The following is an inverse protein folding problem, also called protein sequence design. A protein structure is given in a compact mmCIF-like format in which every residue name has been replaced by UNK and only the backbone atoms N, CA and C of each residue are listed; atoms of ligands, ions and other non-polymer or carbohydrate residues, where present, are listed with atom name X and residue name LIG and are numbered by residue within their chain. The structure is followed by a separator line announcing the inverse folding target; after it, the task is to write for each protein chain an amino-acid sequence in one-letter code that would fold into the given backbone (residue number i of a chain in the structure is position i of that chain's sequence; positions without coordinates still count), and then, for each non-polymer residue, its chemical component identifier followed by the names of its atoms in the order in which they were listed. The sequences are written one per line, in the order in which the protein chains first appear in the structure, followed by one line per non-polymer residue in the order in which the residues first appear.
data_IF_458079200548
#
_entry.id   IF_458079200548
#
_cell.length_a   1.000
_cell.length_b   1.000
_cell.length_c   1.000
_cell.angle_alpha   90.00
_cell.angle_beta   90.00
_cell.angle_gamma   90.00
#
_symmetry.space_group_name_H-M   'P 1'
#
loop_
_entity.id
_entity.type
_entity.pdbx_description
1 polymer ?
#
# COMPACT_ATOMS: atom_id res chain seq x y z
N UNK A 1 -11.47 16.44 14.46
CA UNK A 1 -10.80 15.43 13.38
C UNK A 1 -10.38 13.66 14.09
N UNK A 2 -11.51 13.85 15.55
CA UNK A 2 -11.52 12.41 15.94
C UNK A 2 -12.29 11.37 15.70
N UNK A 3 -13.42 12.10 15.09
CA UNK A 3 -14.66 11.61 14.66
C UNK A 3 -14.34 10.39 13.03
N UNK A 4 -13.60 10.25 12.50
CA UNK A 4 -13.61 9.75 10.74
C UNK A 4 -12.65 8.67 10.83
N UNK A 5 -11.67 8.74 12.02
CA UNK A 5 -10.77 7.40 12.19
C UNK A 5 -11.44 6.02 11.92
N UNK A 6 -12.46 6.14 13.06
CA UNK A 6 -13.37 5.06 13.59
C UNK A 6 -14.09 4.67 12.06
N UNK A 7 -14.96 5.68 11.40
CA UNK A 7 -15.39 5.29 9.83
C UNK A 7 -14.55 4.17 9.08
N UNK A 8 -13.56 4.43 8.93
CA UNK A 8 -12.78 3.58 7.74
C UNK A 8 -12.33 2.34 8.05
N UNK A 9 -12.30 1.88 9.34
CA UNK A 9 -11.68 0.46 10.19
C UNK A 9 -10.20 0.34 10.13
N UNK A 10 -10.04 1.79 9.91
CA UNK A 10 -8.50 1.51 10.20
C UNK A 10 -7.66 2.56 10.74
N UNK A 11 -8.60 2.43 12.13
CA UNK A 11 -8.60 2.95 13.38
C UNK A 11 -7.42 2.22 13.72
N UNK A 12 -6.86 1.46 13.70
CA UNK A 12 -5.78 0.67 13.87
C UNK A 12 -4.08 1.26 13.45
N UNK A 13 -4.05 2.00 12.95
CA UNK A 13 -2.70 2.23 11.75
C UNK A 13 -2.15 3.44 11.94
N UNK A 14 -3.07 4.36 12.68
CA UNK A 14 -2.38 5.51 13.23
C UNK A 14 -2.84 6.06 14.87
N UNK A 15 -1.95 5.08 16.07
CA UNK A 15 -2.38 5.48 17.52
C UNK A 15 -1.34 7.07 17.02
N UNK A 16 -1.94 8.49 17.49
CA UNK A 16 -1.42 9.32 18.35
C UNK A 16 0.16 9.88 17.83
N UNK A 17 0.65 10.36 16.43
CA UNK A 17 1.83 10.72 16.67
C UNK A 17 2.08 12.16 16.61
N UNK A 18 2.45 12.68 18.36
CA UNK A 18 3.08 13.60 19.05
C UNK A 18 4.49 13.76 19.11
N UNK A 19 4.97 14.44 18.55
CA UNK A 19 6.68 14.31 18.36
C UNK A 19 7.74 13.01 17.69
N UNK A 20 8.01 14.18 16.23
CA UNK A 20 9.36 13.53 15.26
C UNK A 20 10.54 14.35 16.35
N UNK A 21 10.83 13.42 17.18
CA UNK A 21 12.38 13.73 17.74
C UNK A 21 13.55 11.93 17.47
N UNK A 22 14.46 12.59 16.34
CA UNK A 22 15.20 11.02 16.58
C UNK A 22 14.94 9.51 16.96
N UNK A 23 14.78 8.75 16.38
CA UNK A 23 14.71 7.46 16.95
C UNK A 23 16.52 7.25 17.32
N UNK A 24 17.03 6.92 17.94
CA UNK A 24 18.09 6.47 18.65
C UNK A 24 17.60 4.82 19.13
N UNK A 25 18.26 3.51 18.76
CA UNK A 25 17.83 2.30 18.85
C UNK A 25 17.77 2.34 20.19
N UNK A 26 16.79 1.93 20.45
CA UNK A 26 16.55 0.84 22.01
C UNK A 26 15.34 -0.32 21.80
N UNK A 27 15.78 -1.16 22.32
CA UNK A 27 14.64 -2.28 22.45
C UNK A 27 13.11 -2.38 22.99
N UNK A 28 12.16 -2.80 22.10
CA UNK A 28 11.19 -3.15 22.71
C UNK A 28 10.81 -4.11 21.94
N UNK A 29 10.04 -5.18 23.07
CA UNK A 29 9.51 -6.30 22.58
C UNK A 29 7.94 -6.52 22.61
N UNK A 30 7.64 -6.86 21.65
CA UNK A 30 6.38 -7.62 20.95
C UNK A 30 5.29 -6.38 20.19
N UNK A 31 6.15 -6.18 19.36
CA UNK A 31 4.98 -5.20 18.23
C UNK A 31 5.66 -5.72 17.02
N UNK A 32 5.26 -6.85 15.95
CA UNK A 32 6.07 -6.76 14.40
C UNK A 32 6.48 -5.58 13.61
N UNK A 33 7.44 -5.08 14.26
CA UNK A 33 8.05 -3.73 14.00
C UNK A 33 8.04 -3.69 11.98
N UNK A 34 7.18 -3.10 11.41
CA UNK A 34 7.13 -3.05 9.97
C UNK A 34 8.35 -1.98 9.78
N UNK A 35 9.46 -2.42 9.50
CA UNK A 35 10.88 -1.17 8.85
C UNK A 35 10.40 -1.14 7.45
N UNK A 36 9.85 0.15 7.41
CA UNK A 36 9.57 0.91 6.33
C UNK A 36 11.10 1.36 5.70
N UNK A 37 11.32 1.31 5.06
CA UNK A 37 12.47 2.14 4.10
C UNK A 37 12.27 3.20 3.25
N UNK A 38 12.50 3.80 3.90
CA UNK A 38 11.90 5.53 2.81
C UNK A 38 13.64 6.14 2.54
N UNK A 39 13.41 6.34 1.19
CA UNK A 39 14.55 7.05 0.51
C UNK A 39 14.34 8.62 1.98
N UNK A 40 15.69 9.36 1.78
CA UNK A 40 15.64 10.44 2.58
C UNK A 40 15.71 11.66 1.31
N UNK A 41 16.04 11.74 0.59
CA UNK A 41 15.35 12.12 -0.77
C UNK A 41 14.35 12.84 -0.90
N UNK A 42 13.14 11.69 -0.55
CA UNK A 42 11.51 11.89 -1.00
C UNK A 42 11.27 12.87 0.22
N UNK A 43 12.21 12.62 1.68
CA UNK A 43 11.25 13.10 2.82
C UNK A 43 11.03 14.49 3.22
N UNK A 44 12.00 15.36 2.29
CA UNK A 44 12.88 16.87 2.52
C UNK A 44 11.83 18.36 2.35
N UNK A 45 10.68 18.21 1.38
CA UNK A 45 10.08 19.10 0.85
C UNK A 45 8.27 18.99 2.22
N UNK A 46 7.49 19.99 2.33
CA UNK A 46 7.05 20.50 3.51
C UNK A 46 5.38 20.61 3.20
N UNK A 47 4.63 20.36 2.70
CA UNK A 47 3.02 19.84 2.49
C UNK A 47 2.69 19.26 1.00
N UNK A 48 3.12 19.25 0.12
CA UNK A 48 3.18 18.63 -1.27
C UNK A 48 4.37 17.07 -0.68
N UNK A 49 4.87 17.08 0.60
CA UNK A 49 5.62 15.98 0.63
C UNK A 49 5.02 15.47 2.09
N UNK A 50 3.38 15.17 2.54
CA UNK A 50 2.54 14.50 3.42
C UNK A 50 2.26 13.83 2.52
N UNK A 51 1.38 14.45 1.89
CA UNK A 51 1.02 13.64 0.53
C UNK A 51 1.60 12.72 -0.43
N UNK A 52 2.91 13.01 -0.47
CA UNK A 52 4.10 12.32 -1.13
C UNK A 52 4.50 11.12 0.18
N UNK A 53 4.94 11.33 0.78
CA UNK A 53 5.29 10.36 2.16
C UNK A 53 4.25 9.68 3.00
N UNK A 54 2.89 9.98 2.68
CA UNK A 54 1.85 9.09 2.78
C UNK A 54 1.88 8.24 1.54
N UNK A 55 1.95 8.43 0.28
CA UNK A 55 1.83 7.41 -0.68
C UNK A 55 3.07 6.62 -0.64
N UNK A 56 4.04 7.08 -0.40
CA UNK A 56 5.34 6.19 -0.44
C UNK A 56 4.80 4.94 0.72
N UNK A 57 4.69 5.16 2.00
CA UNK A 57 4.11 4.68 2.82
C UNK A 57 3.31 4.05 2.45
N UNK A 58 2.17 3.87 1.75
CA UNK A 58 1.27 2.83 1.32
C UNK A 58 1.74 2.48 -0.16
N UNK A 59 2.93 2.86 -0.81
CA UNK A 59 3.15 1.89 -1.62
C UNK A 59 3.99 0.82 -1.01
N UNK A 60 5.02 1.08 -0.35
CA UNK A 60 5.65 -0.05 1.05
C UNK A 60 4.80 -1.07 1.51
N UNK A 61 3.48 -0.56 2.13
CA UNK A 61 2.97 -1.39 2.11
C UNK A 61 2.19 -2.13 1.26
N UNK A 62 2.08 -1.58 -0.01
CA UNK A 62 1.78 -2.57 -1.06
C UNK A 62 2.65 -3.79 -1.63
N UNK A 63 3.73 -3.48 -1.28
CA UNK A 63 5.17 -4.63 -0.95
C UNK A 63 4.98 -6.05 -0.02
N UNK A 64 4.77 -5.27 1.17
CA UNK A 64 3.84 -5.74 2.00
C UNK A 64 3.05 -6.85 2.13
N UNK A 65 1.69 -6.23 1.35
CA UNK A 65 0.47 -6.40 1.56
C UNK A 65 1.18 -8.09 -0.18
N UNK A 66 1.41 -7.99 -0.91
CA UNK A 66 2.04 -8.79 -1.69
C UNK A 66 3.16 -10.15 -0.85
N UNK A 67 3.99 -9.61 -0.07
CA UNK A 67 4.69 -10.86 0.56
C UNK A 67 3.61 -11.63 1.78
N UNK A 68 2.53 -10.74 2.00
CA UNK A 68 2.00 -11.62 3.43
C UNK A 68 0.41 -11.93 2.69
N UNK A 69 0.12 -11.26 2.48
CA UNK A 69 -1.39 -11.65 1.79
C UNK A 69 -1.47 -12.57 0.40
N UNK A 70 -0.72 -12.20 -0.17
CA UNK A 70 -0.89 -12.96 -1.61
C UNK A 70 -0.34 -14.18 -1.61
N UNK A 71 -0.87 -15.42 -1.53
CA UNK A 71 -0.91 -17.06 -2.16
C UNK A 71 -0.46 -16.97 -3.19
N UNK A 72 0.24 -18.57 -3.79
CA UNK A 72 1.53 -18.87 -5.47
C UNK A 72 -0.43 -18.51 -5.84
N UNK A 73 -1.24 -18.99 -5.75
CA UNK A 73 -2.11 -18.84 -7.07
C UNK A 73 -3.07 -17.73 -7.06
N UNK A 74 -2.62 -16.41 -5.90
CA UNK A 74 -2.94 -14.94 -6.89
C UNK A 74 -1.73 -14.81 -7.39
N UNK A 75 -0.44 -14.98 -7.23
CA UNK A 75 0.46 -14.67 -7.84
C UNK A 75 0.85 -15.08 -9.28
N UNK A 76 0.30 -16.16 -9.50
CA UNK A 76 -0.02 -17.18 -10.71
C UNK A 76 -0.66 -16.24 -11.17
N UNK A 77 -2.29 -15.68 -10.80
CA UNK A 77 -3.35 -15.11 -11.92
C UNK A 77 -2.90 -13.75 -12.39
N UNK A 78 -2.00 -12.68 -10.80
CA UNK A 78 -1.17 -11.66 -11.77
C UNK A 78 -0.34 -11.61 -12.48
N UNK A 79 0.77 -12.68 -12.63
CA UNK A 79 1.83 -12.57 -13.07
C UNK A 79 1.23 -11.86 -15.06
N UNK A 80 0.12 -12.45 -15.89
CA UNK A 80 -0.02 -11.60 -16.93
C UNK A 80 0.04 -10.54 -17.17
N UNK A 81 -0.86 -10.29 -15.80
CA UNK A 81 -0.93 -8.32 -16.03
C UNK A 81 0.43 -7.47 -15.24
N UNK A 82 1.26 -8.23 -14.62
CA UNK A 82 2.30 -7.22 -13.80
C UNK A 82 3.98 -7.65 -14.78
N UNK A 83 4.36 -9.20 -14.94
CA UNK A 83 4.94 -10.06 -15.18
C UNK A 83 5.54 -10.55 -13.68
N UNK A 84 6.53 -11.42 -13.61
CA UNK A 84 6.87 -11.92 -12.76
C UNK A 84 7.37 -11.13 -11.83
N UNK A 85 6.57 -11.58 -10.88
CA UNK A 85 6.89 -10.84 -9.63
C UNK A 85 8.56 -10.96 -8.69
N UNK A 86 8.84 -12.44 -9.08
CA UNK A 86 9.48 -12.86 -7.99
C UNK A 86 11.22 -12.92 -8.65
N UNK A 87 10.86 -12.18 -10.30
CA UNK A 87 12.24 -11.94 -11.08
C UNK A 87 12.71 -10.82 -9.88
N UNK A 88 14.10 -11.30 -10.11
CA UNK A 88 15.29 -10.17 -9.66
C UNK A 88 15.37 -8.88 -9.57
N UNK A 89 15.09 -7.98 -9.04
CA UNK A 89 15.29 -6.54 -9.35
C UNK A 89 16.98 -6.17 -9.77
N UNK A 90 16.38 -5.83 -11.13
CA UNK A 90 17.68 -4.94 -11.93
C UNK A 90 17.41 -3.40 -11.65
N UNK A 91 18.42 -2.93 -11.48
CA UNK A 91 18.41 -1.43 -11.07
C UNK A 91 18.07 -1.17 -12.52
N UNK A 92 17.12 -0.79 -13.47
CA UNK A 92 16.90 -0.11 -14.87
C UNK A 92 16.85 1.54 -14.43
N UNK A 93 17.60 2.66 -15.48
CA UNK A 93 17.50 4.38 -15.17
C UNK A 93 15.93 4.28 -16.20
N UNK A 94 15.05 5.20 -14.95
CA UNK A 94 13.67 5.39 -14.74
C UNK A 94 13.46 6.13 -16.40
N UNK A 95 12.15 5.01 -16.73
CA UNK A 95 11.94 6.17 -18.05
C UNK A 95 11.57 7.67 -17.51
N UNK A 96 12.12 8.17 -19.13
CA UNK A 96 11.67 9.88 -18.91
C UNK A 96 10.15 9.92 -18.89
N UNK A 97 9.52 9.29 -20.09
CA UNK A 97 8.04 9.21 -19.68
C UNK A 97 7.51 8.21 -19.68
N UNK A 98 5.95 8.22 -18.54
CA UNK A 98 5.02 7.07 -17.96
C UNK A 98 4.17 6.44 -19.46
N UNK A 99 4.62 5.38 -19.69
CA UNK A 99 3.68 4.57 -20.48
C UNK A 99 2.41 4.39 -20.15
N UNK A 100 1.28 4.31 -20.91
CA UNK A 100 -0.29 4.57 -20.32
C UNK A 100 -0.49 3.30 -19.94
N UNK A 101 0.35 1.96 -19.48
CA UNK A 101 -0.37 0.88 -19.51
C UNK A 101 0.51 0.65 -17.65
N UNK A 102 1.04 1.44 -17.03
CA UNK A 102 1.49 1.77 -15.89
C UNK A 102 0.99 2.76 -15.19
N UNK A 103 0.29 2.93 -13.80
CA UNK A 103 0.03 4.30 -13.40
C UNK A 103 1.06 5.29 -12.87
N UNK A 104 2.22 4.62 -13.11
CA UNK A 104 3.37 6.00 -12.79
C UNK A 104 4.84 5.45 -13.46
N UNK A 105 5.56 6.43 -13.31
CA UNK A 105 7.11 6.22 -14.13
C UNK A 105 7.71 4.54 -13.28
N UNK A 106 7.13 4.86 -12.32
CA UNK A 106 8.00 3.96 -10.96
C UNK A 106 7.59 2.41 -11.03
N UNK A 107 6.24 2.71 -11.39
CA UNK A 107 5.61 1.43 -11.83
C UNK A 107 6.61 0.90 -13.12
N UNK A 108 6.86 1.55 -13.76
CA UNK A 108 7.76 0.66 -14.91
C UNK A 108 9.05 0.20 -14.79
N UNK A 109 9.76 0.56 -13.77
CA UNK A 109 11.41 -0.33 -12.94
C UNK A 109 11.13 -1.55 -12.87
N UNK A 110 10.04 -2.51 -12.40
CA UNK A 110 9.75 -3.51 -12.13
C UNK A 110 8.26 -4.04 -11.94
N UNK A 111 7.98 -5.67 -12.27
CA UNK A 111 6.55 -5.62 -11.83
C UNK A 111 6.49 -5.70 -10.24
N UNK A 112 7.26 -5.86 -9.48
CA UNK A 112 6.41 -5.37 -7.86
C UNK A 112 6.74 -4.26 -7.67
N UNK A 113 7.30 -2.99 -8.48
CA UNK A 113 7.05 -1.76 -8.19
C UNK A 113 5.70 -1.49 -9.09
N UNK A 114 5.29 -2.15 -10.11
CA UNK A 114 3.85 -2.05 -10.77
C UNK A 114 2.80 -2.78 -9.95
N UNK A 115 3.03 -3.33 -8.93
CA UNK A 115 2.29 -3.92 -8.19
C UNK A 115 1.79 -2.63 -7.12
N UNK A 116 3.17 -2.52 -6.15
CA UNK A 116 2.92 -1.66 -5.41
C UNK A 116 2.32 -0.72 -5.44
N UNK A 117 2.84 0.34 -6.68
CA UNK A 117 2.02 1.32 -7.05
C UNK A 117 0.37 1.57 -7.44
N UNK A 118 0.24 0.44 -8.10
CA UNK A 118 -0.96 -0.31 -8.38
C UNK A 118 -1.85 -0.31 -7.18
N UNK A 119 -1.23 -0.90 -6.16
CA UNK A 119 -2.00 -0.84 -4.70
C UNK A 119 -2.33 0.55 -4.60
N UNK A 120 -0.81 1.01 -4.47
CA UNK A 120 -1.13 2.54 -3.83
C UNK A 120 -2.51 3.12 -4.13
N UNK A 121 -2.74 3.46 -5.88
CA UNK A 121 -3.47 4.13 -5.98
C UNK A 121 -4.86 4.01 -5.79
N UNK A 122 -5.42 1.94 -5.44
CA UNK A 122 -6.63 1.35 -5.03
C UNK A 122 -6.73 2.21 -3.82
N UNK A 123 -5.87 2.83 -2.57
CA UNK A 123 -5.92 2.81 -1.14
C UNK A 123 -6.57 4.63 -1.34
N UNK A 124 -5.27 5.28 -2.44
CA UNK A 124 -5.48 6.60 -2.44
C UNK A 124 -6.90 6.94 -3.38
N UNK A 125 -7.50 5.98 -3.32
CA UNK A 125 -8.74 6.35 -4.05
C UNK A 125 -10.01 6.73 -3.00
N UNK A 126 -9.68 6.40 -1.94
CA UNK A 126 -10.73 6.36 -0.96
C UNK A 126 -10.28 8.00 -0.18
N UNK A 127 -8.85 8.72 -0.91
CA UNK A 127 -8.60 9.78 -0.38
C UNK A 127 -8.75 11.06 -1.51
N UNK A 128 -8.78 10.63 -2.35
CA UNK A 128 -8.60 11.37 -3.75
C UNK A 128 -9.53 11.41 -5.06
N UNK A 129 -10.43 10.64 -5.03
CA UNK A 129 -11.41 9.78 -5.51
C UNK A 129 -11.46 10.71 -6.88
N UNK A 130 -11.53 12.32 -6.94
CA UNK A 130 -11.29 12.68 -8.55
C UNK A 130 -9.52 12.30 -9.07
N UNK A 131 -8.97 13.01 -8.20
CA UNK A 131 -7.82 12.57 -8.70
C UNK A 131 -7.23 11.27 -9.61
N UNK A 132 -7.84 10.14 -8.67
CA UNK A 132 -7.47 8.94 -9.14
C UNK A 132 -8.26 8.52 -10.38
N UNK A 133 -9.59 8.96 -10.44
CA UNK A 133 -10.41 8.52 -12.03
C UNK A 133 -9.76 9.22 -13.04
N UNK A 134 -8.96 11.22 -12.86
CA UNK A 134 -8.77 11.66 -14.14
C UNK A 134 -7.42 10.31 -14.14
N UNK A 135 -6.66 10.10 -13.15
CA UNK A 135 -5.51 9.52 -13.60
C UNK A 135 -5.38 7.97 -14.59
N UNK A 136 -6.91 7.30 -14.04
CA UNK A 136 -6.98 5.88 -15.01
C UNK A 136 -8.03 6.39 -15.94
N UNK A 137 -8.76 7.00 -16.56
CA UNK A 137 -9.15 7.54 -17.75
C UNK A 137 -7.88 7.76 -18.62
N UNK A 138 -6.93 8.62 -18.42
CA UNK A 138 -5.56 8.95 -18.72
C UNK A 138 -5.10 7.34 -19.30
N UNK A 139 -5.41 6.85 -18.53
CA UNK A 139 -4.66 5.19 -19.57
C UNK A 139 -5.26 4.63 -19.80
N UNK A 140 -4.73 3.14 -20.33
CA UNK A 140 -4.82 2.01 -20.97
C UNK A 140 -6.48 1.71 -20.28
N UNK A 141 -6.66 0.56 -21.10
CA UNK A 141 -7.49 -0.92 -20.42
C UNK A 141 -6.72 -1.81 -19.40
N UNK A 142 -5.49 -2.03 -20.19
CA UNK A 142 -4.73 -2.85 -19.11
C UNK A 142 -4.06 -2.67 -17.86
N UNK A 143 -3.67 -1.37 -17.87
CA UNK A 143 -3.48 -0.33 -16.79
C UNK A 143 -4.95 -0.54 -15.70
N UNK A 144 -5.99 -0.08 -16.07
CA UNK A 144 -7.11 -0.27 -15.42
C UNK A 144 -7.12 -1.89 -14.81
N UNK A 145 -7.18 -2.53 -15.83
CA UNK A 145 -7.52 -4.34 -15.34
C UNK A 145 -5.98 -4.28 -14.27
N UNK A 146 -5.16 -3.97 -13.94
CA UNK A 146 -4.15 -3.98 -13.29
C UNK A 146 -4.67 -3.52 -11.63
N UNK A 147 -4.99 -2.14 -11.37
CA UNK A 147 -5.66 -1.46 -10.43
C UNK A 147 -6.67 -2.22 -9.92
N UNK A 148 -8.15 -2.86 -10.93
CA UNK A 148 -8.69 -3.50 -10.59
C UNK A 148 -8.71 -5.33 -10.22
N UNK A 149 -7.51 -5.80 -10.45
CA UNK A 149 -6.89 -6.79 -10.04
C UNK A 149 -6.78 -6.98 -8.25
N UNK A 150 -5.85 -6.00 -7.76
CA UNK A 150 -5.44 -5.23 -6.97
C UNK A 150 -6.53 -4.99 -5.78
N UNK A 151 -7.35 -4.10 -6.54
CA UNK A 151 -8.41 -3.71 -5.80
C UNK A 151 -9.62 -5.08 -5.13
N UNK A 152 -9.51 -6.02 -6.04
CA UNK A 152 -9.87 -7.02 -5.49
C UNK A 152 -9.49 -7.51 -4.31
N UNK A 153 -8.52 -7.72 -4.57
CA UNK A 153 -7.84 -8.48 -3.42
C UNK A 153 -7.49 -7.62 -1.95
N UNK A 154 -7.15 -6.58 -2.24
CA UNK A 154 -7.58 -5.46 -1.12
C UNK A 154 -8.82 -5.53 -0.43
N UNK A 155 -10.12 -5.84 -0.97
CA UNK A 155 -11.67 -6.20 -1.07
C UNK A 155 -11.70 -7.37 -0.50
N UNK A 156 -11.18 -8.58 -0.95
CA UNK A 156 -11.42 -9.69 -0.06
C UNK A 156 -10.29 -9.79 1.11
N UNK A 157 -8.95 -9.28 1.31
CA UNK A 157 -8.59 -9.62 2.79
C UNK A 157 -8.99 -8.34 3.90
N UNK A 158 -9.80 -7.13 3.27
CA UNK A 158 -10.51 -6.59 4.24
C UNK A 158 -11.80 -7.34 4.83
N UNK A 159 -12.25 -8.00 3.19
CA UNK A 159 -13.72 -9.33 4.23
C UNK A 159 -13.35 -9.81 5.00
N UNK A 160 -11.99 -10.79 4.81
CA UNK A 160 -11.44 -11.92 5.91
C UNK A 160 -10.98 -11.17 7.00
N UNK A 161 -10.70 -10.03 7.11
CA UNK A 161 -10.41 -9.67 8.54
C UNK A 161 -11.89 -9.09 9.46
N UNK A 162 -13.13 -8.76 8.37
CA UNK A 162 -13.89 -8.46 8.97
C UNK A 162 -14.99 -9.35 9.91
N UNK A 163 -14.41 -10.94 8.68
CA UNK A 163 -15.33 -12.23 9.54
C UNK A 163 -14.43 -12.75 10.52
N UNK A 164 -13.01 -12.57 10.41
CA UNK A 164 -12.50 -12.98 11.97
C UNK A 164 -12.55 -12.46 13.19
N UNK A 165 -13.02 -10.94 13.22
CA UNK A 165 -13.70 -10.34 14.63
C UNK A 165 -14.60 -10.67 14.93
N UNK A 166 -15.76 -10.93 13.70
CA UNK A 166 -17.09 -10.92 14.15
C UNK A 166 -16.98 -12.31 15.16
N UNK A 167 -16.22 -13.57 14.35
CA UNK A 167 -16.13 -14.89 14.98
C UNK A 167 -15.31 -14.99 16.04
N UNK A 168 -14.62 -13.92 16.57
CA UNK A 168 -13.72 -14.01 17.88
C UNK A 168 -14.41 -13.38 19.03
N UNK A 169 -14.37 -14.52 19.75
CA UNK A 169 -15.29 -14.14 21.31
C UNK A 169 -14.81 -13.40 22.21
N UNK A 170 -15.40 -12.40 22.70
CA UNK A 170 -15.05 -11.30 23.62
C UNK A 170 -13.90 -12.12 24.61
N UNK A 171 -13.10 -11.66 24.32
CA UNK A 171 -11.98 -11.62 25.71
C UNK A 171 -12.50 -11.03 26.80
N UNK A 172 -12.81 -12.21 27.85
CA UNK A 172 -13.16 -11.72 29.07
C UNK A 172 -12.11 -11.51 29.74
N UNK A 173 -12.33 -9.96 30.31
CA UNK A 173 -12.02 -9.38 31.37
C UNK A 173 -11.31 -10.44 31.95
N UNK A 174 -9.99 -10.08 33.03
CA UNK A 174 -9.61 -11.31 34.20
C UNK A 174 -10.70 -10.78 35.21
N UNK A 175 -11.03 -11.66 36.15
CA UNK A 175 -11.84 -11.16 37.19
C UNK A 175 -10.66 -10.70 38.25
N UNK A 176 -10.79 -9.26 38.71
CA UNK A 176 -9.80 -8.97 40.09
C UNK A 176 -10.36 -9.42 40.86
#
# INVERSE_FOLDING_TARGET
MGAYLERSGLGFLFGSVRGIRTVRQESFHDMRTLTIGLNPRDVRRPFAAFHRRAYLLVHELGHHFVETCLGKGDRRRLEPLFGDYDVRYRRAPKPRRCDRDHVSRYAMTHPAEDIAESFAVCLWRDWEPRAVRALLEARTARCRRKVAAIGRLVERERRRELNTRISSPPRRSPRR
#
